data_IF_474498657542
#
_entry.id   IF_474498657542
#
_cell.length_a   1.000
_cell.length_b   1.000
_cell.length_c   1.000
_cell.angle_alpha   90.00
_cell.angle_beta   90.00
_cell.angle_gamma   90.00
#
_symmetry.space_group_name_H-M   'P 1'
#
loop_
_entity.id
_entity.type
_entity.pdbx_description
1 polymer ?
#
# COMPACT_ATOMS: atom_id res chain seq x y z
N UNK A 1 8.11 -12.81 -9.31
CA UNK A 1 6.91 -11.72 -10.50
C UNK A 1 5.99 -10.90 -9.41
N UNK A 2 6.64 -9.67 -10.00
CA UNK A 2 5.75 -8.22 -9.23
C UNK A 2 4.66 -8.02 -9.65
N UNK A 3 3.24 -7.60 -9.26
CA UNK A 3 2.10 -7.50 -9.28
C UNK A 3 2.11 -6.42 -10.76
N UNK A 4 1.16 -6.26 -11.62
CA UNK A 4 0.32 -5.09 -12.23
C UNK A 4 0.09 -4.02 -11.53
N UNK A 5 0.24 -2.78 -12.14
CA UNK A 5 0.39 -1.38 -11.45
C UNK A 5 -0.74 -0.59 -12.05
N UNK A 6 -1.98 0.09 -11.35
CA UNK A 6 -2.40 0.83 -11.78
C UNK A 6 -2.07 2.23 -11.87
N UNK A 7 -2.39 3.35 -12.60
CA UNK A 7 -2.18 4.96 -12.58
C UNK A 7 -3.40 5.64 -11.55
N UNK A 8 -2.65 6.72 -11.20
CA UNK A 8 -3.78 7.84 -10.86
C UNK A 8 -4.67 8.23 -12.09
N UNK A 9 -5.69 8.53 -12.08
CA UNK A 9 -6.47 9.19 -12.90
C UNK A 9 -7.72 10.00 -12.31
N UNK A 10 -8.16 11.22 -13.38
CA UNK A 10 -8.74 12.28 -12.75
C UNK A 10 -10.47 11.87 -12.83
N UNK A 11 -10.50 11.42 -13.81
CA UNK A 11 -11.83 10.91 -13.95
C UNK A 11 -12.33 9.36 -14.05
N UNK A 12 -13.23 9.02 -13.55
CA UNK A 12 -13.95 7.43 -13.82
C UNK A 12 -14.38 7.44 -14.93
N UNK A 13 -13.72 6.27 -15.58
CA UNK A 13 -14.29 5.85 -17.52
C UNK A 13 -15.67 5.46 -16.86
N UNK A 14 -16.64 5.41 -18.07
CA UNK A 14 -18.01 4.86 -17.89
C UNK A 14 -18.14 3.90 -19.17
N UNK A 15 -18.82 3.26 -19.26
CA UNK A 15 -19.19 2.34 -20.34
C UNK A 15 -18.68 0.83 -20.26
N UNK A 16 -19.13 -0.12 -21.14
CA UNK A 16 -19.36 -1.70 -20.76
C UNK A 16 -17.73 -2.32 -20.93
N UNK A 17 -16.95 -1.30 -21.13
CA UNK A 17 -14.86 -1.93 -21.38
C UNK A 17 -14.89 -1.96 -20.14
N UNK A 18 -15.30 -1.43 -19.26
CA UNK A 18 -15.09 -1.30 -17.63
C UNK A 18 -15.46 -1.88 -17.23
N UNK A 19 -14.84 -2.03 -15.77
CA UNK A 19 -15.39 -2.68 -14.47
C UNK A 19 -14.82 -2.04 -13.03
N UNK A 20 -15.38 -1.77 -12.13
CA UNK A 20 -15.18 -1.37 -10.81
C UNK A 20 -14.79 -2.24 -9.79
N UNK A 21 -13.73 -1.47 -9.10
CA UNK A 21 -13.37 -2.35 -7.73
C UNK A 21 -13.34 -1.35 -6.62
N UNK A 22 -13.59 -1.90 -5.05
CA UNK A 22 -12.86 -1.51 -4.41
C UNK A 22 -11.74 -1.22 -4.13
N UNK A 23 -10.90 -0.27 -3.67
CA UNK A 23 -9.60 0.10 -3.30
C UNK A 23 -9.12 -0.50 -2.20
N UNK A 24 -8.58 -1.79 -1.43
CA UNK A 24 -8.67 -2.16 -0.69
C UNK A 24 -7.31 -1.46 0.59
N UNK A 25 -7.29 -0.94 1.63
CA UNK A 25 -6.11 -0.32 1.96
C UNK A 25 -5.59 -1.92 2.88
N UNK A 26 -4.32 -1.94 2.94
CA UNK A 26 -4.29 -3.00 3.08
C UNK A 26 -2.29 -3.40 2.55
N UNK A 27 -2.33 -4.47 2.00
CA UNK A 27 -0.48 -5.34 1.73
C UNK A 27 -0.88 -5.96 0.39
N UNK A 28 -1.07 -5.40 -1.10
CA UNK A 28 -0.71 -6.45 -2.06
C UNK A 28 0.28 -7.68 -2.13
N UNK A 29 -0.47 -8.18 -2.23
CA UNK A 29 0.36 -9.79 -2.58
C UNK A 29 0.10 -10.47 -3.96
N UNK A 30 0.95 -11.34 -3.90
CA UNK A 30 0.81 -12.70 -5.13
C UNK A 30 0.50 -14.31 -3.82
N UNK A 31 -0.26 -14.49 -4.00
CA UNK A 31 -0.54 -15.85 -3.29
C UNK A 31 -0.15 -16.59 -4.30
N UNK A 32 0.65 -17.64 -4.21
CA UNK A 32 1.01 -18.69 -5.10
C UNK A 32 0.65 -19.77 -4.19
N UNK A 33 -0.26 -20.58 -4.77
CA UNK A 33 -0.82 -22.07 -3.89
C UNK A 33 0.15 -23.11 -5.31
N UNK A 34 0.32 -24.22 -4.29
CA UNK A 34 1.65 -25.07 -5.74
C UNK A 34 1.78 -26.45 -4.06
N UNK A 35 1.89 -27.16 -4.45
CA UNK A 35 2.31 -28.25 -3.85
C UNK A 35 2.05 -28.65 -2.20
N UNK A 36 1.03 -27.99 -2.01
CA UNK A 36 -0.14 -28.35 -1.02
C UNK A 36 0.60 -26.89 0.32
N UNK A 37 0.78 -25.84 -0.11
CA UNK A 37 1.66 -25.15 0.35
C UNK A 37 1.33 -23.52 -0.29
N UNK A 38 1.24 -22.79 0.60
CA UNK A 38 0.62 -21.37 0.30
C UNK A 38 2.36 -20.45 0.09
N UNK A 39 2.37 -19.78 -0.60
CA UNK A 39 3.64 -18.74 -0.52
C UNK A 39 3.08 -17.04 -0.91
N UNK A 40 3.22 -16.42 0.05
CA UNK A 40 3.20 -15.24 -0.13
C UNK A 40 3.97 -14.09 -0.30
N UNK A 41 4.01 -13.58 -1.47
CA UNK A 41 5.23 -12.60 -2.32
C UNK A 41 4.61 -11.39 -2.28
N UNK A 42 4.98 -10.67 -1.21
CA UNK A 42 5.07 -8.43 -1.59
C UNK A 42 5.17 -7.77 -2.58
N UNK A 43 4.41 -7.01 -2.97
CA UNK A 43 4.60 -6.27 -4.47
C UNK A 43 6.34 -5.90 -4.89
N UNK A 44 7.50 -6.09 -3.44
CA UNK A 44 8.26 -6.07 -3.95
C UNK A 44 9.51 -7.32 -3.16
N UNK A 45 8.50 -8.42 -3.98
CA UNK A 45 8.96 -9.94 -4.47
C UNK A 45 9.60 -10.28 -2.78
N UNK A 46 9.31 -9.72 -1.51
CA UNK A 46 9.86 -10.37 -0.68
C UNK A 46 8.67 -11.71 -0.07
N UNK A 47 9.23 -12.55 0.76
CA UNK A 47 8.19 -13.81 1.55
C UNK A 47 7.87 -12.61 2.73
N UNK A 48 6.39 -13.40 2.78
CA UNK A 48 5.74 -13.12 3.55
C UNK A 48 4.63 -13.85 4.25
N UNK A 49 4.87 -14.94 4.32
CA UNK A 49 4.42 -16.07 4.13
C UNK A 49 4.08 -16.09 5.51
N UNK A 50 4.85 -16.30 6.47
CA UNK A 50 5.00 -16.35 7.97
C UNK A 50 4.53 -15.34 8.42
N UNK A 51 3.70 -14.13 8.06
CA UNK A 51 3.24 -13.03 8.66
C UNK A 51 1.92 -13.59 9.02
N UNK A 52 1.70 -14.30 7.93
CA UNK A 52 -0.14 -14.54 7.59
C UNK A 52 -0.85 -16.28 7.86
N UNK A 53 -0.40 -16.59 8.71
CA UNK A 53 -0.51 -18.22 9.44
C UNK A 53 -2.12 -18.77 8.83
N UNK A 54 -2.99 -17.65 8.85
CA UNK A 54 -4.29 -18.39 8.66
C UNK A 54 -4.83 -18.14 6.98
N UNK A 55 -3.37 -17.85 5.89
CA UNK A 55 -4.08 -18.02 4.60
C UNK A 55 -3.58 -19.33 4.46
N UNK A 56 -2.67 -20.41 4.89
CA UNK A 56 -2.11 -21.49 4.81
C UNK A 56 -3.25 -22.58 3.96
N UNK A 57 -4.56 -22.05 4.80
CA UNK A 57 -6.05 -23.08 4.23
C UNK A 57 -6.19 -23.03 2.86
N UNK A 58 -5.81 -22.19 2.15
CA UNK A 58 -5.93 -22.01 0.40
C UNK A 58 -5.45 -23.19 -0.01
N UNK A 59 -4.67 -23.74 0.35
CA UNK A 59 -3.76 -24.81 -0.27
C UNK A 59 -4.60 -26.13 0.25
N UNK A 60 -5.65 -26.60 1.18
CA UNK A 60 -6.47 -27.35 0.84
C UNK A 60 -7.61 -27.15 0.34
N UNK A 61 -8.01 -26.00 -0.24
CA UNK A 61 -9.05 -26.11 -1.30
C UNK A 61 -8.61 -26.12 -2.91
N UNK A 62 -7.34 -25.90 -3.64
CA UNK A 62 -6.47 -26.31 -4.56
C UNK A 62 -4.82 -26.53 -4.79
N UNK A 63 -5.47 -26.99 -5.68
CA UNK A 63 -3.16 -27.59 -5.51
C UNK A 63 -2.39 -26.82 -6.47
N UNK A 64 -2.93 -26.12 -7.30
CA UNK A 64 -2.16 -25.15 -8.69
C UNK A 64 -3.00 -23.51 -8.87
N UNK A 65 -2.79 -22.49 -8.27
CA UNK A 65 -2.91 -21.56 -8.83
C UNK A 65 -1.99 -20.14 -8.16
N UNK A 66 -2.05 -19.03 -9.02
CA UNK A 66 -1.45 -17.53 -8.60
C UNK A 66 -2.40 -16.71 -8.78
N UNK A 67 -2.78 -15.91 -7.42
CA UNK A 67 -3.82 -15.18 -7.02
C UNK A 67 -2.89 -13.99 -7.17
N UNK A 68 -3.82 -12.44 -7.55
CA UNK A 68 -3.58 -11.66 -7.49
C UNK A 68 -4.61 -10.96 -6.05
N UNK A 69 -4.13 -10.03 -4.89
CA UNK A 69 -4.77 -9.88 -4.14
C UNK A 69 -4.13 -8.20 -3.05
N UNK A 70 -5.19 -8.31 -2.39
CA UNK A 70 -5.01 -7.44 -1.16
C UNK A 70 -5.22 -8.18 0.19
N UNK A 71 -4.18 -8.21 1.16
CA UNK A 71 -4.31 -8.75 1.94
C UNK A 71 -4.81 -7.16 2.67
N UNK A 72 -5.62 -7.84 3.79
CA UNK A 72 -6.76 -6.77 4.69
C UNK A 72 -6.51 -6.95 6.37
N UNK A 73 -6.65 -6.15 7.10
CA UNK A 73 -7.19 -6.03 8.48
C UNK A 73 -7.94 -5.03 8.68
N UNK A 74 -9.20 -5.61 9.77
CA UNK A 74 -10.06 -4.48 10.08
C UNK A 74 -9.24 -3.91 10.98
N UNK A 75 -10.02 -2.65 10.91
CA UNK A 75 -10.40 -1.28 12.51
C UNK A 75 -11.10 -0.76 12.63
N UNK A 76 -12.19 -1.13 13.46
CA UNK A 76 -13.08 -0.44 13.36
C UNK A 76 -14.09 -1.11 12.56
N UNK A 77 -14.70 -2.02 11.82
CA UNK A 77 -14.98 -2.61 10.87
C UNK A 77 -14.65 -1.76 9.01
N UNK A 78 -13.51 -1.19 9.28
CA UNK A 78 -13.00 -0.50 8.27
C UNK A 78 -11.81 -1.38 7.69
N UNK A 79 -10.87 -1.70 6.36
CA UNK A 79 -9.93 -2.04 6.14
C UNK A 79 -8.78 -1.12 6.15
N UNK A 80 -7.75 -1.05 7.37
CA UNK A 80 -6.48 -0.42 7.27
C UNK A 80 -5.42 -0.79 6.95
N UNK A 81 -4.53 -0.38 6.48
CA UNK A 81 -3.41 -0.78 6.02
C UNK A 81 -2.29 -0.54 8.12
N UNK A 82 -2.60 0.25 8.57
CA UNK A 82 -2.05 0.40 10.20
C UNK A 82 -2.40 -0.54 10.78
N UNK A 83 -3.69 -1.51 10.42
CA UNK A 83 -4.14 -2.79 11.23
C UNK A 83 -2.82 -3.96 10.76
N UNK A 84 -2.37 -3.72 10.18
CA UNK A 84 -1.25 -4.77 9.63
C UNK A 84 0.34 -4.76 9.87
N UNK A 85 0.47 -3.57 10.67
CA UNK A 85 1.58 -2.50 10.58
C UNK A 85 2.43 -3.67 11.83
N UNK A 86 1.95 -4.50 13.06
CA UNK A 86 2.58 -5.55 13.71
C UNK A 86 2.91 -6.60 13.01
N UNK A 87 2.39 -7.03 11.45
CA UNK A 87 2.71 -8.47 10.83
C UNK A 87 3.99 -8.40 9.77
N UNK A 88 4.25 -6.90 9.71
CA UNK A 88 5.14 -6.60 8.32
C UNK A 88 6.68 -6.96 9.26
N UNK A 89 7.28 -7.30 10.10
CA UNK A 89 7.95 -7.98 10.66
C UNK A 89 8.37 -9.05 11.10
N UNK A 90 7.40 -10.02 11.04
CA UNK A 90 7.20 -10.81 12.15
C UNK A 90 7.73 -12.41 10.94
N UNK A 91 8.83 -12.43 11.79
CA UNK A 91 9.76 -13.77 10.95
C UNK A 91 9.35 -15.29 12.14
N UNK A 92 8.16 -14.93 13.08
CA UNK A 92 8.49 -15.81 14.18
C UNK A 92 6.38 -16.51 13.85
N UNK A 93 6.54 -17.86 13.47
CA UNK A 93 5.49 -18.58 13.25
C UNK A 93 4.17 -18.44 14.58
N UNK A 94 4.82 -18.42 15.89
CA UNK A 94 4.34 -18.54 17.29
C UNK A 94 3.73 -16.91 17.48
N UNK A 95 4.46 -16.11 16.97
CA UNK A 95 3.85 -14.71 17.21
C UNK A 95 3.01 -14.40 16.11
N UNK A 96 3.04 -14.66 15.05
CA UNK A 96 2.10 -14.71 13.87
C UNK A 96 0.90 -15.55 14.29
N UNK A 97 0.81 -16.40 14.79
CA UNK A 97 -0.58 -17.50 15.42
C UNK A 97 -0.83 -16.39 16.16
N UNK A 98 -0.24 -15.69 17.27
CA UNK A 98 -0.78 -14.98 18.33
C UNK A 98 -1.83 -13.73 17.62
N UNK A 99 -0.61 -12.92 16.72
CA UNK A 99 -1.39 -12.09 15.99
C UNK A 99 -3.04 -12.25 15.21
N UNK A 100 -2.31 -13.08 14.03
CA UNK A 100 -3.77 -13.71 13.54
C UNK A 100 -4.68 -13.80 14.21
N UNK A 101 -5.01 -14.93 15.78
CA UNK A 101 -5.81 -14.54 16.76
C UNK A 101 -6.50 -13.19 16.92
N UNK A 102 -5.95 -12.63 17.50
CA UNK A 102 -6.30 -11.10 17.75
C UNK A 102 -7.11 -10.56 16.73
N UNK A 103 -6.11 -9.95 15.66
CA UNK A 103 -6.79 -9.76 14.53
C UNK A 103 -6.20 -9.85 13.17
N UNK A 104 -7.38 -11.40 12.76
CA UNK A 104 -7.21 -12.05 11.55
C UNK A 104 -7.28 -11.18 10.23
N UNK A 105 -6.19 -11.73 9.45
CA UNK A 105 -6.48 -10.65 8.00
C UNK A 105 -7.07 -11.71 7.23
N UNK A 106 -7.71 -11.21 6.13
CA UNK A 106 -8.20 -11.39 4.64
C UNK A 106 -7.62 -11.33 3.68
N UNK A 107 -7.79 -12.50 2.50
CA UNK A 107 -7.08 -11.93 1.01
C UNK A 107 -8.44 -11.54 0.46
N UNK A 108 -8.48 -10.45 -0.25
CA UNK A 108 -9.12 -10.04 -1.07
C UNK A 108 -8.96 -10.13 -2.47
N UNK A 109 -8.71 -11.28 -2.75
CA UNK A 109 -8.54 -11.59 -4.28
C UNK A 109 -8.72 -11.42 -5.49
N UNK A 110 -8.22 -10.69 -6.06
CA UNK A 110 -9.45 -9.65 -7.02
C UNK A 110 -8.53 -10.13 -8.76
N UNK A 111 -7.22 -10.91 -9.06
CA UNK A 111 -7.26 -11.49 -10.26
C UNK A 111 -6.53 -12.81 -10.11
N UNK A 112 -6.35 -13.84 -11.03
CA UNK A 112 -6.65 -14.63 -11.47
C UNK A 112 -5.34 -15.02 -12.45
N UNK A 113 -3.40 -15.58 -11.90
CA UNK A 113 -2.90 -15.28 -13.16
C UNK A 113 -2.54 -16.52 -13.44
N UNK A 114 -2.35 -17.75 -12.68
CA UNK A 114 -2.16 -19.25 -13.19
C UNK A 114 -3.34 -20.16 -12.40
N UNK A 115 -3.84 -21.25 -13.23
CA UNK A 115 -4.47 -22.31 -12.86
C UNK A 115 -4.53 -23.71 -13.09
N UNK A 116 -4.09 -24.60 -12.54
CA UNK A 116 -3.70 -25.70 -13.04
C UNK A 116 -2.46 -26.00 -14.05
N UNK A 117 -1.37 -25.18 -13.87
CA UNK A 117 -0.14 -25.02 -14.90
C UNK A 117 -0.58 -23.98 -15.76
N UNK A 118 -1.65 -23.85 -16.23
CA UNK A 118 -2.00 -22.84 -17.51
C UNK A 118 -1.90 -21.79 -17.12
N UNK A 119 -0.82 -20.62 -17.51
CA UNK A 119 -1.13 -19.21 -17.27
C UNK A 119 -1.86 -18.43 -18.37
N UNK A 120 -2.73 -17.21 -17.34
CA UNK A 120 -3.27 -16.65 -17.72
C UNK A 120 -3.68 -15.27 -18.10
N UNK A 121 -2.18 -14.82 -17.58
CA UNK A 121 -1.72 -13.49 -17.82
C UNK A 121 -2.16 -12.68 -18.84
N UNK A 122 -2.10 -13.66 -20.53
CA UNK A 122 -2.25 -13.11 -21.84
C UNK A 122 -4.07 -13.18 -22.22
N UNK A 123 -4.94 -13.53 -21.62
CA UNK A 123 -5.91 -13.32 -21.17
C UNK A 123 -6.37 -12.30 -21.02
N UNK A 124 -7.77 -12.31 -21.54
CA UNK A 124 -7.92 -10.44 -20.94
C UNK A 124 -8.65 -10.93 -19.53
N UNK A 125 -9.05 -9.35 -18.97
CA UNK A 125 -9.10 -9.42 -17.50
C UNK A 125 -10.47 -10.39 -17.34
N UNK A 126 -11.77 -10.00 -18.10
CA UNK A 126 -12.71 -10.47 -18.25
C UNK A 126 -12.60 -12.25 -18.03
N UNK A 127 -12.04 -12.68 -19.27
CA UNK A 127 -11.77 -14.19 -19.00
C UNK A 127 -10.97 -14.85 -17.64
N UNK A 128 -9.94 -14.03 -17.13
CA UNK A 128 -9.58 -13.99 -15.74
C UNK A 128 -10.31 -13.87 -14.62
N UNK A 129 -11.12 -12.76 -15.07
CA UNK A 129 -11.93 -12.60 -13.80
C UNK A 129 -13.21 -13.40 -13.76
N UNK A 130 -13.89 -13.92 -14.77
CA UNK A 130 -15.09 -14.92 -14.73
C UNK A 130 -14.64 -16.44 -14.36
N UNK A 131 -13.21 -16.70 -14.62
CA UNK A 131 -12.41 -17.76 -14.30
C UNK A 131 -12.58 -17.63 -13.10
N UNK A 132 -11.96 -16.92 -11.97
CA UNK A 132 -11.69 -16.58 -10.80
C UNK A 132 -13.38 -16.57 -10.05
N UNK A 133 -14.48 -16.21 -10.51
CA UNK A 133 -15.40 -15.74 -9.63
C UNK A 133 -16.25 -17.74 -10.03
N UNK A 134 -15.92 -18.04 -10.98
CA UNK A 134 -16.04 -19.53 -10.89
C UNK A 134 -15.76 -20.31 -9.95
N UNK A 135 -14.45 -20.58 -9.47
CA UNK A 135 -14.41 -21.46 -8.28
C UNK A 135 -14.36 -20.75 -7.17
N UNK A 136 -15.21 -19.76 -6.77
CA UNK A 136 -16.40 -19.93 -6.09
C UNK A 136 -15.10 -19.48 -4.23
N UNK A 137 -14.09 -19.00 -4.38
CA UNK A 137 -13.22 -19.15 -3.82
C UNK A 137 -13.65 -18.00 -2.60
N UNK A 138 -14.04 -18.99 -1.46
CA UNK A 138 -14.14 -18.50 -0.27
C UNK A 138 -14.06 -19.09 0.98
N UNK A 139 -13.86 -18.07 2.24
CA UNK A 139 -13.30 -18.75 3.27
C UNK A 139 -13.35 -17.87 4.97
N UNK A 140 -12.53 -18.13 5.49
CA UNK A 140 -12.77 -17.23 6.74
C UNK A 140 -12.21 -16.20 6.51
N UNK A 141 -10.47 -16.10 5.76
CA UNK A 141 -9.77 -15.65 5.64
C UNK A 141 -9.50 -15.26 4.53
N UNK A 142 -10.17 -15.49 3.29
CA UNK A 142 -10.23 -15.25 1.86
C UNK A 142 -11.70 -15.07 1.05
N UNK A 143 -11.86 -14.26 -0.15
CA UNK A 143 -12.51 -13.87 -0.71
C UNK A 143 -12.64 -13.70 -1.55
N UNK A 144 -13.34 -13.37 -3.55
CA UNK A 144 -13.60 -12.65 -4.18
C UNK A 144 -14.51 -11.21 -4.43
N UNK A 145 -14.00 -10.28 -4.18
CA UNK A 145 -14.55 -9.13 -3.60
C UNK A 145 -15.92 -9.38 -5.22
N UNK A 146 -16.42 -8.35 -4.71
CA UNK A 146 -17.51 -7.85 -6.21
C UNK A 146 -16.98 -6.93 -6.82
N UNK A 147 -17.49 -6.89 -8.23
CA UNK A 147 -16.89 -6.04 -9.36
C UNK A 147 -18.36 -5.31 -9.59
N UNK A 148 -17.94 -4.29 -10.05
CA UNK A 148 -19.60 -2.79 -10.52
C UNK A 148 -19.18 -2.35 -11.91
N UNK A 149 -20.39 -2.35 -12.51
CA UNK A 149 -20.50 -1.72 -13.75
C UNK A 149 -20.51 -0.54 -13.60
N UNK A 150 -20.55 0.70 -12.15
CA UNK A 150 -21.34 1.92 -12.03
C UNK A 150 -20.07 2.29 -11.48
N UNK A 151 -19.05 3.18 -11.64
CA UNK A 151 -17.84 3.58 -11.49
C UNK A 151 -17.71 5.08 -10.21
N UNK A 152 -18.38 5.93 -10.79
CA UNK A 152 -19.16 6.73 -10.35
C UNK A 152 -20.26 6.81 -8.56
N UNK A 153 -21.32 5.98 -9.29
CA UNK A 153 -21.56 5.01 -7.89
C UNK A 153 -21.02 4.75 -6.90
N UNK A 154 -20.07 3.82 -7.08
CA UNK A 154 -19.00 2.83 -6.55
C UNK A 154 -18.06 3.90 -5.83
N UNK A 155 -17.61 5.24 -6.61
CA UNK A 155 -16.93 5.76 -5.48
C UNK A 155 -17.12 6.91 -4.70
N UNK A 156 -18.79 6.91 -4.85
CA UNK A 156 -19.70 7.73 -3.87
C UNK A 156 -19.91 6.77 -2.82
N UNK A 157 -20.59 5.76 -3.14
CA UNK A 157 -20.54 4.72 -1.92
C UNK A 157 -19.29 3.92 -0.92
N UNK A 158 -18.28 4.02 -1.73
CA UNK A 158 -16.76 4.09 -1.04
C UNK A 158 -16.65 5.01 -0.13
N UNK A 159 -17.14 6.62 -0.58
CA UNK A 159 -16.84 7.30 0.17
C UNK A 159 -17.01 7.63 1.64
N UNK A 160 -19.05 7.86 1.64
CA UNK A 160 -19.40 7.46 2.58
C UNK A 160 -19.20 6.37 3.48
N UNK A 161 -18.65 5.54 2.94
CA UNK A 161 -18.35 4.07 4.11
C UNK A 161 -16.57 4.50 4.67
N UNK A 162 -16.17 5.25 4.09
CA UNK A 162 -14.75 6.00 4.59
C UNK A 162 -13.57 5.04 4.08
N UNK A 163 -13.69 4.14 2.82
CA UNK A 163 -13.01 3.38 2.53
C UNK A 163 -11.88 4.20 1.29
N UNK A 164 -10.71 3.37 1.09
CA UNK A 164 -9.85 4.18 0.49
C UNK A 164 -10.07 4.95 -0.67
N UNK A 165 -10.99 3.89 -1.76
CA UNK A 165 -11.26 4.82 -3.08
C UNK A 165 -11.54 3.52 -3.90
N UNK A 166 -11.43 3.90 -5.54
CA UNK A 166 -11.73 2.50 -6.01
C UNK A 166 -11.07 2.72 -6.92
N UNK A 167 -10.42 1.52 -8.20
CA UNK A 167 -9.74 0.95 -9.19
C UNK A 167 -11.07 0.21 -10.06
N UNK A 168 -10.65 1.28 -11.55
CA UNK A 168 -11.22 0.73 -12.49
C UNK A 168 -10.17 -0.01 -13.50
N UNK A 169 -10.60 -0.97 -13.58
CA UNK A 169 -9.85 -1.84 -14.61
C UNK A 169 -10.94 -2.25 -16.16
N UNK A 170 -10.22 -1.87 -17.34
CA UNK A 170 -10.74 -2.50 -18.76
C UNK A 170 -10.54 -4.06 -18.59
N UNK A 171 -11.75 -4.80 -19.26
CA UNK A 171 -11.97 -5.94 -19.18
C UNK A 171 -11.48 -6.14 -20.50
N UNK A 172 -10.73 -5.58 -21.22
CA UNK A 172 -10.05 -6.45 -22.43
C UNK A 172 -8.34 -6.44 -21.90
N UNK A 173 -8.26 -5.81 -20.92
CA UNK A 173 -6.35 -6.05 -20.57
C UNK A 173 -5.78 -7.21 -20.44
N UNK A 174 -4.57 -7.23 -20.67
CA UNK A 174 -3.73 -8.40 -20.48
C UNK A 174 -3.32 -7.97 -19.01
N UNK A 175 -2.34 -9.01 -18.62
CA UNK A 175 -1.61 -8.87 -17.00
C UNK A 175 -0.45 -8.39 -17.61
N UNK A 176 0.04 -7.15 -16.89
CA UNK A 176 1.19 -6.58 -17.39
C UNK A 176 2.53 -7.24 -15.97
N UNK A 177 2.62 -8.04 -15.57
CA UNK A 177 3.62 -8.12 -14.77
C UNK A 177 4.80 -6.84 -14.18
N UNK A 178 4.28 -6.32 -13.54
CA UNK A 178 5.49 -4.93 -12.75
C UNK A 178 5.26 -4.13 -13.30
N UNK A 179 4.47 -3.95 -14.39
CA UNK A 179 4.34 -2.34 -15.13
C UNK A 179 3.27 -1.79 -14.68
N UNK A 180 3.48 -0.30 -14.99
CA UNK A 180 2.06 0.38 -14.49
C UNK A 180 1.51 0.40 -16.44
N UNK A 181 0.33 0.17 -15.93
CA UNK A 181 -0.55 0.32 -16.81
C UNK A 181 -1.79 1.21 -16.88
N UNK A 182 -2.37 2.19 -17.95
CA UNK A 182 -3.78 3.20 -18.49
C UNK A 182 -4.85 2.32 -18.23
N UNK A 183 -4.89 0.96 -18.62
CA UNK A 183 -5.74 0.43 -17.88
C UNK A 183 -6.33 -0.65 -17.32
N UNK A 184 -5.37 0.07 -16.05
CA UNK A 184 -5.70 -0.22 -14.63
C UNK A 184 -5.45 1.94 -13.95
N UNK A 185 -6.79 2.00 -13.31
CA UNK A 185 -7.04 3.47 -13.02
C UNK A 185 -7.41 3.17 -11.64
N UNK A 186 -6.35 4.04 -10.56
CA UNK A 186 -6.67 4.35 -9.40
C UNK A 186 -7.33 5.89 -9.25
N UNK A 187 -8.33 5.84 -8.25
CA UNK A 187 -9.28 6.75 -7.74
C UNK A 187 -8.97 6.72 -6.20
N UNK A 188 -8.14 7.55 -5.77
CA UNK A 188 -8.30 7.62 -4.24
C UNK A 188 -9.29 8.45 -3.64
N UNK A 189 -10.00 8.95 -2.29
CA UNK A 189 -10.65 9.64 -1.56
C UNK A 189 -9.38 10.58 -0.74
N UNK A 190 -8.68 9.68 -0.31
CA UNK A 190 -7.54 10.75 0.30
C UNK A 190 -6.00 10.19 -0.50
N UNK A 191 -5.20 10.95 -0.54
CA UNK A 191 -3.91 10.87 -1.17
C UNK A 191 -2.99 9.74 -0.36
N UNK A 192 -2.90 8.95 -0.15
CA UNK A 192 -1.63 8.12 0.62
C UNK A 192 -0.75 8.03 -0.35
N UNK A 193 0.33 8.40 0.23
CA UNK A 193 1.43 8.43 -0.73
C UNK A 193 2.75 7.70 0.11
N UNK A 194 3.47 6.76 -0.49
CA UNK A 194 4.79 6.46 0.37
C UNK A 194 5.53 7.34 0.25
N UNK A 195 6.47 7.54 0.94
CA UNK A 195 7.41 8.98 0.73
C UNK A 195 8.66 8.31 1.79
N UNK A 196 10.04 8.87 1.45
CA UNK A 196 10.91 8.55 2.63
C UNK A 196 11.31 9.80 3.39
N UNK A 197 11.58 9.02 4.62
CA UNK A 197 11.72 9.94 5.87
C UNK A 197 13.21 11.21 5.83
N UNK A 198 13.46 11.99 5.26
CA UNK A 198 14.85 12.68 5.27
C UNK A 198 15.28 13.35 6.77
N UNK A 199 14.11 13.63 7.61
CA UNK A 199 14.82 14.38 8.78
C UNK A 199 13.65 14.59 9.99
N UNK A 200 13.56 14.68 11.13
CA UNK A 200 12.65 14.86 11.74
C UNK A 200 12.90 16.42 13.13
N UNK A 201 11.82 16.64 14.03
CA UNK A 201 11.77 17.37 14.31
C UNK A 201 11.16 17.34 16.04
N UNK A 202 11.66 17.64 17.05
CA UNK A 202 11.26 17.62 18.53
C UNK A 202 10.02 17.82 18.50
N UNK A 203 9.06 17.50 19.44
CA UNK A 203 8.27 18.33 20.17
C UNK A 203 7.83 19.47 20.49
N UNK A 204 7.52 20.36 20.61
CA UNK A 204 7.34 21.67 20.91
C UNK A 204 8.14 22.18 22.42
N UNK A 205 7.77 21.44 23.27
CA UNK A 205 7.70 21.46 24.64
C UNK A 205 9.20 19.86 25.09
N UNK A 206 9.89 19.32 24.10
CA UNK A 206 10.76 18.57 24.16
C UNK A 206 11.97 18.57 23.12
N UNK A 207 13.08 18.23 23.55
CA UNK A 207 14.23 18.21 22.61
C UNK A 207 14.59 16.61 22.15
N UNK A 208 14.06 15.81 22.92
CA UNK A 208 14.16 13.95 22.04
C UNK A 208 13.13 13.36 22.05
N UNK A 209 11.86 14.14 22.25
CA UNK A 209 10.63 12.83 21.86
C UNK A 209 10.17 13.47 20.04
N UNK A 210 10.30 12.93 19.67
CA UNK A 210 10.03 13.24 17.93
C UNK A 210 8.32 13.55 17.57
N UNK A 211 8.19 14.70 17.31
CA UNK A 211 6.77 15.38 17.34
C UNK A 211 6.65 15.69 15.85
N UNK A 212 7.86 15.41 14.32
CA UNK A 212 7.72 15.79 13.12
C UNK A 212 8.33 14.85 12.35
N UNK A 213 8.25 14.45 11.25
CA UNK A 213 9.13 13.87 10.25
C UNK A 213 9.23 15.06 9.52
N UNK A 214 10.46 15.30 8.44
CA UNK A 214 10.75 15.87 6.95
C UNK A 214 10.60 14.42 5.90
N UNK A 215 9.87 14.59 5.30
CA UNK A 215 9.50 13.82 4.07
C UNK A 215 9.78 14.29 2.79
N UNK A 216 10.09 13.71 1.74
CA UNK A 216 10.27 13.52 0.82
C UNK A 216 10.00 12.28 -0.55
N UNK A 217 9.89 12.35 -1.59
CA UNK A 217 10.11 11.15 -2.53
C UNK A 217 11.48 11.39 -3.43
N UNK A 218 11.93 10.35 -4.23
CA UNK A 218 12.95 10.51 -5.15
C UNK A 218 12.54 11.03 -6.77
N UNK A 219 13.21 12.28 -7.20
CA UNK A 219 12.94 13.37 -8.13
C UNK A 219 14.30 13.36 -9.16
N UNK A 220 14.12 13.55 -10.38
CA UNK A 220 15.27 13.80 -11.47
C UNK A 220 16.58 14.24 -10.57
N UNK A 221 15.71 15.18 -10.14
CA UNK A 221 16.64 16.25 -9.45
C UNK A 221 17.41 16.41 -7.88
N UNK A 222 16.93 15.28 -7.36
CA UNK A 222 17.31 13.83 -5.81
C UNK A 222 16.10 13.95 -5.44
N UNK A 223 15.69 14.07 -3.87
CA UNK A 223 14.99 13.95 -2.76
C UNK A 223 14.04 14.92 -2.99
N UNK A 224 12.84 15.01 -3.31
CA UNK A 224 12.11 15.98 -3.10
C UNK A 224 11.62 16.25 -1.63
N UNK A 225 11.54 17.89 -1.21
CA UNK A 225 11.23 17.79 -0.44
C UNK A 225 9.46 17.88 -0.26
N UNK A 226 8.91 17.25 0.67
CA UNK A 226 7.42 17.40 0.47
C UNK A 226 6.45 18.01 1.55
N UNK A 227 7.58 18.34 2.57
CA UNK A 227 6.90 19.07 3.88
C UNK A 227 7.10 18.21 5.17
N UNK A 228 6.72 18.75 6.22
CA UNK A 228 6.51 18.19 7.43
C UNK A 228 5.24 17.63 7.89
N UNK A 229 5.51 16.11 8.46
CA UNK A 229 4.47 15.72 9.14
C UNK A 229 4.23 15.28 10.70
N UNK A 230 3.40 15.65 11.65
CA UNK A 230 3.40 16.09 12.61
C UNK A 230 2.35 15.24 13.39
N UNK A 231 1.67 14.97 12.06
CA UNK A 231 -0.63 14.18 12.77
C UNK A 231 0.18 12.86 12.80
N UNK A 232 -0.49 11.74 13.57
CA UNK A 232 -0.15 10.61 13.58
C UNK A 232 1.05 9.94 14.55
N UNK A 233 1.94 10.47 14.69
CA UNK A 233 3.30 10.39 15.08
C UNK A 233 3.10 10.71 16.76
N UNK A 234 1.85 10.94 17.60
CA UNK A 234 1.95 10.76 19.17
C UNK A 234 2.33 9.58 19.86
N UNK A 235 3.15 9.72 21.04
CA UNK A 235 3.01 8.52 21.54
C UNK A 235 4.19 7.16 21.66
N UNK A 236 3.46 6.09 21.13
CA UNK A 236 4.45 5.23 20.85
C UNK A 236 4.50 4.96 19.76
N UNK A 237 4.25 5.46 18.87
CA UNK A 237 4.60 5.57 17.52
C UNK A 237 5.33 6.46 17.47
N UNK A 238 5.44 7.65 17.95
CA UNK A 238 7.14 8.46 17.71
C UNK A 238 8.22 7.59 18.22
N UNK A 239 7.86 7.02 19.84
CA UNK A 239 9.15 6.33 20.16
C UNK A 239 9.99 5.67 19.57
N UNK A 240 8.73 4.91 18.64
CA UNK A 240 9.44 3.60 18.18
C UNK A 240 10.49 4.37 17.25
N UNK A 241 9.65 5.11 15.77
CA UNK A 241 10.33 5.58 15.05
C UNK A 241 10.98 6.57 16.05
N UNK A 242 11.74 6.97 16.68
CA UNK A 242 12.52 7.69 16.89
C UNK A 242 13.68 6.81 16.88
N UNK A 243 13.45 5.59 17.69
CA UNK A 243 14.70 4.52 17.72
C UNK A 243 15.21 4.27 16.77
N UNK A 244 14.37 4.08 15.32
CA UNK A 244 14.74 3.54 14.44
C UNK A 244 15.33 4.66 13.61
N UNK A 245 15.28 6.13 13.88
CA UNK A 245 15.94 7.13 13.11
C UNK A 245 17.20 7.43 13.78
N UNK A 246 17.37 7.23 14.96
CA UNK A 246 18.79 7.55 15.70
C UNK A 246 20.25 6.99 15.27
N UNK A 247 19.80 6.10 14.61
CA UNK A 247 21.26 5.50 13.73
C UNK A 247 21.40 6.09 12.26
N UNK A 248 20.83 7.32 11.80
CA UNK A 248 20.80 7.33 10.45
C UNK A 248 21.08 8.68 10.41
N UNK A 249 21.15 9.97 11.24
CA UNK A 249 21.34 11.09 11.62
C UNK A 249 22.76 10.83 10.49
N UNK A 250 22.34 12.13 9.47
CA UNK A 250 23.98 12.57 8.81
C UNK A 250 23.65 14.48 8.95
N UNK A 251 24.77 15.18 8.53
CA UNK A 251 24.75 16.19 9.05
C UNK A 251 24.82 17.60 8.22
N UNK A 252 24.12 16.89 6.49
CA UNK A 252 23.80 18.08 6.01
C UNK A 252 22.20 17.38 5.38
N UNK A 253 21.33 18.45 4.30
CA UNK A 253 20.31 18.00 4.28
C UNK A 253 20.27 16.83 3.23
N UNK A 254 19.38 16.23 3.50
CA UNK A 254 19.15 14.55 2.06
C UNK A 254 18.47 15.37 0.73
N UNK A 255 17.64 16.67 1.45
CA UNK A 255 17.05 17.04 0.04
C UNK A 255 17.39 17.74 -0.51
N UNK A 256 17.02 17.65 -2.06
CA UNK A 256 17.69 18.75 -2.95
C UNK A 256 16.59 19.62 -2.85
N UNK A 257 17.28 21.19 -3.05
CA UNK A 257 16.55 22.39 -2.59
C UNK A 257 16.77 22.52 -1.45
N UNK A 258 15.98 23.74 -0.83
CA UNK A 258 16.42 24.54 0.39
C UNK A 258 14.40 23.90 0.91
N UNK A 259 15.10 23.34 2.03
CA UNK A 259 14.09 23.13 3.13
C UNK A 259 13.63 24.75 3.79
N UNK A 260 12.50 24.71 3.84
CA UNK A 260 11.95 26.46 4.45
C UNK A 260 12.23 26.48 5.83
N UNK A 261 13.21 28.03 6.56
CA UNK A 261 13.62 27.84 7.55
C UNK A 261 12.65 27.21 8.90
N UNK A 262 11.20 27.44 8.50
CA UNK A 262 10.47 27.32 10.05
C UNK A 262 10.34 25.23 9.74
N UNK A 263 10.83 24.65 9.18
CA UNK A 263 10.90 23.59 8.98
C UNK A 263 12.73 22.72 9.06
N UNK A 264 13.30 23.78 8.43
CA UNK A 264 14.69 23.37 9.17
C UNK A 264 15.28 23.59 10.38
N UNK A 265 14.35 24.82 11.17
CA UNK A 265 15.17 25.06 12.44
C UNK A 265 14.43 23.87 13.58
N UNK A 266 16.03 23.58 14.04
CA UNK A 266 15.93 22.15 15.43
C UNK A 266 15.60 21.39 14.78
N UNK A 267 15.58 20.95 13.37
CA UNK A 267 15.47 19.20 12.54
C UNK A 267 16.99 18.98 12.75
N UNK A 268 16.53 17.38 12.88
CA UNK A 268 18.05 16.84 12.74
C UNK A 268 17.50 15.75 11.72
N UNK A 269 18.40 15.95 10.49
CA UNK A 269 18.59 15.07 9.07
C UNK A 269 19.09 13.90 9.25
N UNK A 270 18.00 12.85 8.51
CA UNK A 270 18.95 11.63 8.11
C UNK A 270 19.23 11.01 7.21
N UNK A 271 19.55 9.88 6.75
CA UNK A 271 20.00 9.03 5.41
C UNK A 271 18.73 8.45 5.23
N UNK A 272 17.65 9.27 3.86
CA UNK A 272 16.75 8.72 3.53
C UNK A 272 16.44 7.32 3.11
N UNK A 273 16.22 6.48 4.20
CA UNK A 273 16.40 5.17 4.16
C UNK A 273 14.71 4.22 4.46
N UNK A 274 14.54 5.07 5.58
CA UNK A 274 12.92 4.93 5.87
C UNK A 274 11.98 4.94 5.13
N UNK A 275 11.18 4.05 4.49
CA UNK A 275 10.23 4.58 3.74
C UNK A 275 9.06 4.55 4.82
N UNK A 276 7.75 5.53 4.77
CA UNK A 276 6.80 5.77 5.65
C UNK A 276 5.14 6.16 4.95
N UNK A 277 4.60 5.37 5.29
CA UNK A 277 3.03 5.96 4.42
C UNK A 277 2.19 7.49 5.29
N UNK A 278 2.26 8.48 4.00
CA UNK A 278 1.41 9.64 4.89
C UNK A 278 0.12 9.59 3.71
N UNK A 279 -0.90 10.04 4.63
CA UNK A 279 -1.94 10.64 4.23
C UNK A 279 -2.16 11.99 4.04
N UNK A 280 -2.57 12.63 2.66
CA UNK A 280 -2.60 14.01 3.06
C UNK A 280 -3.89 14.49 1.59
N UNK A 281 -4.41 15.44 1.71
CA UNK A 281 -5.32 16.41 0.82
C UNK A 281 -5.23 16.78 -1.11
N UNK A 282 -3.95 16.39 -0.85
CA UNK A 282 -3.18 16.28 -2.63
C UNK A 282 -2.44 17.52 -2.01
N UNK A 283 -1.53 18.50 -3.06
CA UNK A 283 -0.32 19.05 -2.77
C UNK A 283 -0.74 20.74 -2.75
N UNK A 284 -0.19 21.34 -1.80
CA UNK A 284 -0.21 23.15 -2.39
C UNK A 284 0.50 23.21 -3.57
N UNK A 285 0.69 24.44 -3.75
CA UNK A 285 0.87 25.20 -5.21
C UNK A 285 2.46 25.33 -5.43
N UNK A 286 3.03 24.80 -4.26
CA UNK A 286 4.43 24.53 -3.59
C UNK A 286 5.15 23.25 -4.08
N UNK A 287 4.38 22.51 -3.83
CA UNK A 287 4.44 21.16 -4.30
C UNK A 287 4.40 20.15 -2.80
N UNK A 288 4.15 21.02 -2.12
CA UNK A 288 4.10 20.07 -0.45
C UNK A 288 2.74 19.46 -0.04
N UNK A 289 2.44 18.05 0.38
CA UNK A 289 1.43 17.87 1.02
C UNK A 289 0.53 18.43 2.41
N UNK A 290 -0.58 18.41 1.69
CA UNK A 290 -1.39 19.48 2.53
C UNK A 290 -1.91 18.67 3.48
N UNK A 291 -2.13 19.02 4.73
CA UNK A 291 -2.84 18.63 5.91
C UNK A 291 -2.40 17.11 6.15
N UNK A 292 -1.08 16.84 6.28
CA UNK A 292 -0.24 15.16 6.06
C UNK A 292 -0.59 14.82 7.36
N UNK A 293 -0.82 13.68 7.09
CA UNK A 293 -1.05 12.38 8.55
C UNK A 293 -0.26 11.40 8.39
N UNK A 294 0.82 10.82 9.23
CA UNK A 294 1.56 9.62 9.28
C UNK A 294 0.46 8.46 9.34
N UNK A 295 0.70 7.45 8.80
CA UNK A 295 -0.43 6.21 9.06
C UNK A 295 0.87 5.32 9.56
N UNK A 296 2.14 4.79 8.75
CA UNK A 296 2.47 3.72 9.48
C UNK A 296 4.41 3.70 8.42
N UNK A 297 5.44 3.06 8.86
CA UNK A 297 6.32 2.41 8.73
C UNK A 297 5.97 1.86 7.18
N UNK A 298 6.20 1.35 6.24
CA UNK A 298 6.24 0.76 5.15
C UNK A 298 7.90 -0.04 4.74
N UNK A 299 8.15 -1.61 5.50
CA UNK A 299 9.00 -2.04 5.84
C UNK A 299 8.78 -3.09 4.37
N UNK A 300 7.58 -3.23 4.06
CA UNK A 300 7.48 -4.41 2.70
C UNK A 300 7.90 -3.00 1.48
N UNK A 301 8.58 -1.97 1.55
CA UNK A 301 9.06 -1.20 0.34
C UNK A 301 10.43 -0.73 0.59
N UNK A 302 11.57 -0.57 -0.10
CA UNK A 302 12.52 0.01 -0.03
C UNK A 302 12.78 0.91 -0.59
N UNK A 303 13.68 2.40 -0.66
CA UNK A 303 13.58 3.96 -1.09
C UNK A 303 13.51 3.56 -2.31
N UNK A 304 13.93 2.99 -3.38
CA UNK A 304 14.15 2.38 -5.34
C UNK A 304 12.64 2.24 -5.23
N UNK A 305 11.62 1.93 -4.29
CA UNK A 305 10.22 1.40 -4.70
C UNK A 305 9.21 2.87 -4.62
N UNK A 306 10.31 3.90 -4.27
CA UNK A 306 9.50 5.46 -3.96
C UNK A 306 9.96 6.14 -5.20
N UNK A 307 8.60 7.01 -5.95
CA UNK A 307 9.17 7.72 -6.88
C UNK A 307 8.00 8.71 -6.90
N UNK A 308 8.59 9.88 -7.06
CA UNK A 308 7.72 11.18 -6.87
C UNK A 308 6.19 11.50 -7.90
N UNK A 309 6.83 10.26 -8.95
CA UNK A 309 5.18 10.33 -9.22
C UNK A 309 3.87 9.11 -8.82
N UNK A 310 4.25 8.53 -7.83
CA UNK A 310 3.43 7.67 -6.64
C UNK A 310 3.04 8.98 -6.22
N UNK A 311 3.23 9.94 -6.10
CA UNK A 311 2.66 11.34 -5.00
C UNK A 311 1.74 12.14 -6.09
N UNK A 312 0.43 11.87 -5.55
CA UNK A 312 -0.96 12.37 -6.22
C UNK A 312 -0.51 13.68 -6.41
N UNK A 313 -0.61 14.62 -7.52
CA UNK A 313 -0.79 15.71 -8.03
C UNK A 313 0.99 16.53 -8.37
N UNK A 314 1.92 15.53 -7.74
CA UNK A 314 2.88 16.20 -7.90
C UNK A 314 3.90 15.57 -9.23
N UNK A 315 3.08 15.35 -10.26
CA UNK A 315 2.96 15.14 -12.06
C UNK A 315 2.95 15.93 -12.79
#
# INVERSE_FOLDING_TARGET
MRPMLAVPAGRVPAGPDWVHEVKWDGMRVLADVADGRVMLTSRTERDVTVAFPELAGLADQFEDMLLDGEIVAMRGGIPSFPALAERFHVTSHRRAVTLAAANPATLMAFDLLRLYGVDLTQRSLADRRATLERLELAGPHWQVPPTFSDGELLREATRDQGLEGIVSKRLTSRYHPGLRSEEWLKFPHRTSASVLIGGWRPETDSTDRLGAVLVGAPAPEGLRYLGRVGSGIAGKVGAALAKELAGLTVSTSPFAGVVPREDALGATFVAPRLVCEVQALGLTPQGRLRQPAYRGRRPDLVPADVSIEDVPGAG
#
